data_IF_732127586350
#
_entry.id   IF_732127586350
#
_cell.length_a   1.000
_cell.length_b   1.000
_cell.length_c   1.000
_cell.angle_alpha   90.00
_cell.angle_beta   90.00
_cell.angle_gamma   90.00
#
_symmetry.space_group_name_H-M   'P 1'
#
loop_
_entity.id
_entity.type
_entity.pdbx_description
1 polymer ?
#
# COMPACT_ATOMS: atom_id res chain seq x y z
N UNK A 1 22.22 -2.40 -4.83
CA UNK A 1 21.29 -2.17 -5.59
C UNK A 1 21.56 -2.84 -7.14
N UNK A 2 20.75 -3.34 -7.73
CA UNK A 2 20.73 -3.51 -9.11
C UNK A 2 20.31 -2.69 -10.13
N UNK A 3 20.53 -2.39 -11.62
CA UNK A 3 20.00 -1.84 -12.37
C UNK A 3 19.60 -2.49 -13.64
N UNK A 4 18.28 -2.30 -13.41
CA UNK A 4 17.86 -3.18 -14.75
C UNK A 4 17.33 -2.00 -16.07
N UNK A 5 16.96 -2.49 -17.04
CA UNK A 5 16.17 -1.69 -17.62
C UNK A 5 15.10 -2.37 -18.30
N UNK A 6 14.21 -1.72 -18.43
CA UNK A 6 12.44 -1.81 -18.30
C UNK A 6 11.65 -1.18 -19.53
N UNK A 7 11.00 -1.86 -20.26
CA UNK A 7 10.06 -1.21 -21.29
C UNK A 7 8.52 -0.30 -19.96
N UNK A 8 8.29 0.69 -19.54
CA UNK A 8 6.80 1.34 -19.40
C UNK A 8 6.29 2.34 -20.05
N UNK A 9 5.15 2.46 -19.79
CA UNK A 9 4.47 3.28 -20.51
C UNK A 9 4.57 4.95 -20.03
N UNK A 10 5.16 5.45 -20.74
CA UNK A 10 5.19 7.03 -20.52
C UNK A 10 4.24 7.80 -20.01
N UNK A 11 3.05 7.11 -20.24
CA UNK A 11 1.58 7.60 -20.11
C UNK A 11 1.37 7.63 -19.04
N UNK A 12 0.97 6.29 -18.31
CA UNK A 12 1.41 5.47 -16.51
C UNK A 12 2.44 6.53 -15.74
N UNK A 13 3.79 6.16 -16.25
CA UNK A 13 4.79 7.10 -15.73
C UNK A 13 4.49 8.48 -15.09
N UNK A 14 3.91 9.27 -15.85
CA UNK A 14 3.79 10.92 -16.41
C UNK A 14 2.31 10.71 -15.33
N UNK A 15 1.56 9.83 -15.21
CA UNK A 15 0.25 10.55 -14.44
C UNK A 15 1.00 9.88 -12.79
N UNK A 16 1.32 8.78 -12.60
CA UNK A 16 2.21 8.17 -11.32
C UNK A 16 2.72 9.33 -10.93
N UNK A 17 3.98 9.62 -11.75
CA UNK A 17 4.63 11.13 -11.06
C UNK A 17 4.10 12.37 -10.37
N UNK A 18 2.97 12.76 -11.18
CA UNK A 18 2.12 13.70 -10.87
C UNK A 18 1.22 13.43 -9.83
N UNK A 19 0.52 12.19 -9.85
CA UNK A 19 -0.53 11.71 -8.68
C UNK A 19 -0.20 11.38 -7.31
N UNK A 20 1.70 10.68 -7.04
CA UNK A 20 1.89 10.91 -6.09
C UNK A 20 3.28 11.39 -5.30
N UNK A 21 3.71 12.83 -6.33
CA UNK A 21 4.32 13.37 -6.32
C UNK A 21 5.80 12.83 -6.02
N UNK A 22 6.16 12.05 -7.46
CA UNK A 22 7.70 11.36 -7.09
C UNK A 22 8.38 12.25 -7.89
N UNK A 23 9.55 12.65 -7.79
CA UNK A 23 10.68 12.85 -8.51
C UNK A 23 11.75 12.30 -9.97
N UNK A 24 11.06 10.97 -9.64
CA UNK A 24 12.02 10.37 -10.65
C UNK A 24 11.08 9.26 -11.03
N UNK A 25 11.25 8.23 -12.19
CA UNK A 25 10.45 6.99 -12.58
C UNK A 25 10.91 5.78 -11.44
N UNK A 26 12.83 6.08 -11.33
CA UNK A 26 13.10 4.95 -10.18
C UNK A 26 12.35 5.13 -8.97
N UNK A 27 11.93 6.74 -8.51
CA UNK A 27 10.96 6.67 -7.06
C UNK A 27 9.52 5.96 -7.21
N UNK A 28 9.07 6.48 -8.38
CA UNK A 28 7.82 5.90 -8.50
C UNK A 28 7.68 4.31 -8.83
N UNK A 29 8.50 3.52 -9.49
CA UNK A 29 8.68 2.45 -9.59
C UNK A 29 9.28 1.76 -8.04
N UNK A 30 9.67 2.12 -7.32
CA UNK A 30 10.13 1.23 -5.80
C UNK A 30 8.76 2.07 -4.95
N UNK A 31 7.81 2.86 -5.09
CA UNK A 31 7.09 3.33 -4.37
C UNK A 31 5.70 2.49 -4.76
N UNK A 32 5.56 2.03 -6.18
CA UNK A 32 4.79 1.19 -6.48
C UNK A 32 4.60 -0.42 -6.01
N UNK A 33 6.28 -0.75 -5.84
CA UNK A 33 6.54 -2.06 -5.78
C UNK A 33 6.20 -2.19 -3.89
N UNK A 34 6.55 -1.24 -3.15
CA UNK A 34 6.43 -1.27 -2.13
C UNK A 34 4.64 -1.05 -1.53
N UNK A 35 3.84 -0.51 -2.36
CA UNK A 35 2.38 -0.49 -1.92
C UNK A 35 2.10 -1.79 -2.37
N UNK A 36 2.07 -2.10 -3.38
CA UNK A 36 1.77 -3.96 -3.95
C UNK A 36 2.14 -4.61 -2.45
N UNK A 37 3.14 -4.42 -2.47
CA UNK A 37 3.44 -5.73 -1.47
C UNK A 37 2.51 -5.19 0.19
N UNK A 38 2.69 -3.91 0.41
CA UNK A 38 1.71 -3.56 1.77
C UNK A 38 0.62 -3.76 1.08
N UNK A 39 0.10 -4.22 0.22
CA UNK A 39 -1.72 -4.39 -0.22
C UNK A 39 -1.92 -5.89 -0.05
N UNK A 40 -0.47 -6.50 -0.79
CA UNK A 40 -0.65 -8.23 -0.30
C UNK A 40 -0.93 -8.61 1.37
N UNK A 41 0.35 -8.06 1.55
CA UNK A 41 0.29 -8.07 3.52
C UNK A 41 -1.07 -7.88 4.59
N UNK A 42 -1.71 -6.67 4.17
CA UNK A 42 -3.20 -6.67 4.40
C UNK A 42 -4.10 -7.44 3.75
N UNK A 43 -3.56 -7.76 2.69
CA UNK A 43 -4.88 -9.08 2.45
C UNK A 43 -4.49 -10.66 3.10
N UNK A 44 -3.06 -10.84 3.43
CA UNK A 44 -3.32 -11.68 4.45
C UNK A 44 -3.93 -11.58 5.60
N UNK A 45 -3.77 -10.35 6.13
CA UNK A 45 -4.88 -10.60 7.65
C UNK A 45 -6.29 -10.32 7.21
N UNK A 46 -6.62 -10.33 6.27
CA UNK A 46 -7.92 -10.93 6.35
C UNK A 46 -7.82 -12.65 6.28
N UNK A 47 -7.25 -13.29 6.13
CA UNK A 47 -7.27 -14.70 6.46
C UNK A 47 -7.34 -14.74 7.76
N UNK A 48 -7.39 -14.17 8.93
CA UNK A 48 -7.32 -14.09 10.08
C UNK A 48 -8.88 -14.13 10.99
N UNK A 49 -9.03 -13.67 9.69
CA UNK A 49 -11.22 -13.36 9.85
C UNK A 49 -11.98 -14.66 10.47
N UNK A 50 -12.37 -14.35 11.53
CA UNK A 50 -12.87 -15.70 12.06
C UNK A 50 -12.05 -17.25 12.61
N UNK A 51 -10.72 -16.79 12.97
CA UNK A 51 -9.66 -17.42 13.23
C UNK A 51 -9.42 -16.85 14.52
N UNK A 52 -9.28 -15.78 14.97
CA UNK A 52 -8.67 -14.86 16.03
C UNK A 52 -9.91 -14.23 16.94
N UNK A 53 -9.56 -14.56 18.04
CA UNK A 53 -10.75 -14.20 19.06
C UNK A 53 -10.15 -12.44 19.41
N UNK A 54 -11.04 -11.43 19.29
CA UNK A 54 -11.43 -10.25 19.50
C UNK A 54 -11.31 -9.86 20.73
N UNK A 55 -10.23 -9.37 21.63
CA UNK A 55 -10.68 -8.81 22.85
C UNK A 55 -10.26 -7.32 23.02
N UNK A 56 -11.34 -6.55 23.73
CA UNK A 56 -12.00 -5.09 23.69
C UNK A 56 -13.11 -5.34 23.85
N UNK A 57 -13.71 -3.76 24.07
CA UNK A 57 -15.00 -3.50 24.62
C UNK A 57 -15.08 -2.52 23.61
N UNK A 58 -16.54 -2.76 22.33
CA UNK A 58 -16.60 -2.44 21.36
C UNK A 58 -17.61 -0.94 21.21
N UNK A 59 -18.46 -0.69 22.49
CA UNK A 59 -18.99 -0.06 22.81
C UNK A 59 -18.39 0.94 23.18
N UNK A 60 -17.58 0.52 24.14
CA UNK A 60 -16.39 1.85 24.56
C UNK A 60 -15.70 2.74 23.69
N UNK A 61 -14.71 1.62 22.72
CA UNK A 61 -14.19 2.34 22.14
C UNK A 61 -15.15 3.54 20.77
N UNK A 62 -16.10 3.18 20.93
CA UNK A 62 -17.02 4.01 20.46
C UNK A 62 -17.71 5.26 20.58
N UNK A 63 -17.81 5.42 22.25
CA UNK A 63 -18.11 6.52 22.73
C UNK A 63 -16.41 7.48 23.37
N UNK A 64 -15.36 7.07 22.87
CA UNK A 64 -14.34 7.67 22.87
C UNK A 64 -14.30 8.72 21.51
N UNK A 65 -14.70 8.75 20.64
CA UNK A 65 -14.47 8.85 18.96
C UNK A 65 -15.31 10.32 19.39
N UNK A 66 -14.88 11.43 19.16
CA UNK A 66 -14.76 12.52 19.24
C UNK A 66 -15.65 12.84 18.10
#
# INVERSE_FOLDING_TARGET
>A
MGRTNIVLDDRLIREGLRRFKCRSKRELVQLALTELLKSARRRDLLSLRGQVKWEGDLAELRRLRP
#
